data_IF_973871213534
#
_entry.id   IF_973871213534
#
_cell.length_a   1.000
_cell.length_b   1.000
_cell.length_c   1.000
_cell.angle_alpha   90.00
_cell.angle_beta   90.00
_cell.angle_gamma   90.00
#
_symmetry.space_group_name_H-M   'P 1'
#
loop_
_entity.id
_entity.type
_entity.pdbx_description
1 polymer ?
#
# COMPACT_ATOMS: atom_id res chain seq x y z
N UNK A 1 14.19 6.79 -18.98
CA UNK A 1 12.56 6.66 -18.26
C UNK A 1 12.28 8.41 -17.96
N UNK A 2 10.68 8.61 -17.99
CA UNK A 2 10.37 9.77 -18.12
C UNK A 2 9.31 9.53 -16.41
N UNK A 3 9.99 10.03 -15.38
CA UNK A 3 9.65 9.80 -14.06
C UNK A 3 8.83 10.94 -13.87
N UNK A 4 8.32 12.30 -14.74
CA UNK A 4 7.40 12.89 -14.72
C UNK A 4 5.95 12.09 -15.01
N UNK A 5 6.06 11.31 -16.63
CA UNK A 5 4.91 10.76 -16.97
C UNK A 5 4.65 9.42 -16.21
N UNK A 6 5.49 9.09 -15.79
CA UNK A 6 5.48 7.76 -14.33
C UNK A 6 4.32 8.03 -13.53
N UNK A 7 4.57 9.30 -12.82
CA UNK A 7 4.57 9.53 -11.19
C UNK A 7 2.95 10.25 -11.85
N UNK A 8 2.89 10.79 -12.86
CA UNK A 8 1.12 11.00 -13.41
C UNK A 8 0.18 10.30 -13.46
N UNK A 9 0.70 9.10 -14.15
CA UNK A 9 0.23 7.72 -14.95
C UNK A 9 0.07 6.90 -13.56
N UNK A 10 0.82 6.49 -12.76
CA UNK A 10 0.40 6.52 -11.06
C UNK A 10 -0.35 7.01 -10.27
N UNK A 11 0.00 8.44 -10.68
CA UNK A 11 -1.50 9.00 -9.56
C UNK A 11 -3.29 8.68 -9.99
N UNK A 12 -3.27 8.66 -11.80
CA UNK A 12 -4.45 8.47 -12.16
C UNK A 12 -5.02 6.98 -11.51
N UNK A 13 -3.94 5.93 -11.92
CA UNK A 13 -4.16 4.63 -11.85
C UNK A 13 -4.49 4.34 -10.32
N UNK A 14 -4.03 4.90 -9.19
CA UNK A 14 -4.36 4.82 -7.83
C UNK A 14 -5.45 5.78 -7.52
N UNK A 15 -6.18 6.96 -8.20
CA UNK A 15 -7.29 7.43 -8.03
C UNK A 15 -8.26 6.54 -8.52
N UNK A 16 -8.28 5.81 -9.78
CA UNK A 16 -9.41 4.80 -10.15
C UNK A 16 -9.65 3.71 -8.99
N UNK A 17 -8.26 3.04 -8.92
CA UNK A 17 -8.09 1.97 -8.16
C UNK A 17 -9.03 2.10 -6.65
N UNK A 18 -8.69 3.43 -5.99
CA UNK A 18 -9.63 3.64 -4.92
C UNK A 18 -11.09 4.17 -5.35
N UNK A 19 -11.42 4.82 -6.44
CA UNK A 19 -12.87 4.68 -6.54
C UNK A 19 -13.72 3.26 -6.70
N UNK A 20 -12.86 2.50 -7.39
CA UNK A 20 -13.34 1.30 -7.76
C UNK A 20 -13.55 0.52 -6.06
N UNK A 21 -12.47 0.58 -4.82
CA UNK A 21 -12.25 0.18 -3.99
C UNK A 21 -13.87 0.47 -3.20
N UNK A 22 -13.79 1.91 -3.10
CA UNK A 22 -14.57 2.50 -2.19
C UNK A 22 -16.21 2.04 -2.63
N UNK A 23 -16.78 1.64 -4.22
CA UNK A 23 -17.73 0.36 -4.37
C UNK A 23 -18.00 -0.77 -3.19
N UNK A 24 -16.49 -1.29 -3.77
CA UNK A 24 -16.84 -2.61 -3.04
C UNK A 24 -16.78 -2.44 -1.03
N UNK A 25 -16.24 -1.13 -0.76
CA UNK A 25 -16.17 -1.07 0.85
C UNK A 25 -17.56 0.25 1.21
N UNK A 26 -18.28 0.13 0.45
CA UNK A 26 -19.65 1.57 0.53
C UNK A 26 -20.15 1.07 2.17
N UNK A 27 -20.24 -0.08 2.76
CA UNK A 27 -20.83 0.10 4.18
C UNK A 27 -19.07 -0.52 5.05
N UNK A 28 -17.99 -0.60 4.32
CA UNK A 28 -17.41 -0.89 5.79
C UNK A 28 -16.04 0.41 6.25
N UNK A 29 -15.55 0.33 7.19
CA UNK A 29 -14.87 1.21 7.73
C UNK A 29 -13.26 0.43 6.85
N UNK A 30 -12.89 1.40 6.29
CA UNK A 30 -11.23 1.58 5.92
C UNK A 30 -10.42 1.88 7.05
N UNK A 31 -9.24 1.16 7.65
CA UNK A 31 -8.09 1.23 8.22
C UNK A 31 -7.17 1.71 7.87
N UNK A 32 -6.43 0.95 6.59
CA UNK A 32 -5.00 0.92 6.22
C UNK A 32 -5.16 1.10 4.69
N UNK A 33 -4.37 1.02 3.65
CA UNK A 33 -4.47 1.02 2.52
C UNK A 33 -2.83 1.42 1.91
N UNK A 34 -2.60 0.81 0.96
CA UNK A 34 -0.87 0.71 0.46
C UNK A 34 -0.59 0.68 -0.75
N UNK A 35 -0.18 0.77 -0.93
CA UNK A 35 0.69 0.42 -2.56
C UNK A 35 1.57 -0.64 -1.96
N UNK A 36 1.44 -1.89 -2.85
CA UNK A 36 2.29 -2.78 -2.78
C UNK A 36 3.37 -2.56 -4.36
N UNK A 37 4.59 -3.30 -4.27
CA UNK A 37 5.30 -3.40 -5.53
C UNK A 37 6.36 -4.72 -4.97
N UNK A 38 6.48 -5.53 -6.44
CA UNK A 38 7.52 -6.52 -5.89
C UNK A 38 9.11 -5.99 -5.60
N UNK A 39 10.22 -6.53 -5.00
CA UNK A 39 11.01 -6.46 -4.85
C UNK A 39 11.82 -6.17 -6.88
N UNK A 40 11.50 -6.40 -7.61
CA UNK A 40 11.96 -6.20 -8.66
C UNK A 40 11.82 -5.15 -9.21
N UNK A 41 10.50 -4.38 -8.80
CA UNK A 41 9.85 -3.35 -9.49
C UNK A 41 8.70 -3.38 -10.41
N UNK A 42 8.24 -4.77 -10.62
CA UNK A 42 7.37 -5.28 -11.49
C UNK A 42 6.06 -6.03 -11.49
N UNK A 43 5.44 -4.40 -10.25
CA UNK A 43 4.01 -5.20 -9.69
C UNK A 43 3.39 -4.37 -8.71
N UNK A 44 3.07 -3.00 -9.44
CA UNK A 44 2.66 -2.02 -8.76
C UNK A 44 0.54 -2.84 -7.98
N UNK A 45 0.42 -2.74 -7.27
CA UNK A 45 -1.00 -2.86 -6.46
C UNK A 45 -1.32 -2.06 -5.84
N UNK A 46 -2.88 -1.97 -5.47
CA UNK A 46 -3.25 -1.21 -4.72
C UNK A 46 -4.18 -2.37 -3.60
N UNK A 47 -3.56 -2.14 -2.11
CA UNK A 47 -4.10 -3.09 -0.95
C UNK A 47 -4.59 -2.66 -0.08
N UNK A 48 -5.88 -3.07 0.60
CA UNK A 48 -6.40 -2.35 1.86
C UNK A 48 -7.26 -3.14 2.60
N UNK A 49 -7.33 -2.77 3.99
CA UNK A 49 -8.02 -3.69 4.80
C UNK A 49 -9.19 -2.76 5.47
N UNK A 50 -10.44 -3.71 6.09
CA UNK A 50 -11.49 -3.10 6.89
C UNK A 50 -11.50 -3.73 8.13
N UNK A 51 -11.61 -2.91 9.03
CA UNK A 51 -11.85 -3.21 10.46
C UNK A 51 -12.85 -4.62 10.81
N UNK A 52 -13.95 -4.40 10.01
CA UNK A 52 -15.49 -5.95 10.58
C UNK A 52 -14.00 -7.42 9.46
N UNK A 53 -13.75 -7.25 8.46
CA UNK A 53 -12.61 -7.78 8.06
C UNK A 53 -11.58 -8.37 9.04
N UNK A 54 -10.82 -7.45 9.13
CA UNK A 54 -9.94 -7.89 10.98
C UNK A 54 -10.27 -8.49 11.86
N UNK A 55 -11.66 -7.95 12.31
CA UNK A 55 -12.22 -8.43 13.25
C UNK A 55 -12.50 -9.93 13.37
N UNK A 56 -13.50 -10.69 12.07
CA UNK A 56 -13.82 -11.59 11.66
C UNK A 56 -12.30 -12.39 11.87
N UNK A 57 -11.00 -12.17 11.01
CA UNK A 57 -9.82 -12.76 11.06
C UNK A 57 -9.56 -13.04 12.53
N UNK A 58 -8.97 -12.17 13.17
CA UNK A 58 -8.88 -12.79 14.43
C UNK A 58 -9.65 -13.22 15.02
N UNK A 59 -10.92 -13.24 15.07
CA UNK A 59 -11.91 -14.11 15.59
C UNK A 59 -11.83 -15.58 15.24
N UNK A 60 -11.73 -15.84 13.92
CA UNK A 60 -11.63 -17.42 12.94
C UNK A 60 -10.59 -18.15 13.75
N UNK A 61 -8.94 -17.19 14.17
CA UNK A 61 -7.53 -17.37 14.04
C UNK A 61 -8.00 -17.97 15.58
N UNK A 62 -8.44 -16.83 16.62
CA UNK A 62 -8.60 -17.24 18.13
C UNK A 62 -10.02 -18.84 18.33
N UNK A 63 -10.36 -19.16 17.36
CA UNK A 63 -11.36 -20.27 17.19
C UNK A 63 -10.50 -21.32 17.22
N UNK A 64 -9.22 -21.43 16.65
CA UNK A 64 -8.22 -22.44 16.07
C UNK A 64 -6.86 -22.48 17.05
N UNK A 65 -6.90 -21.67 17.17
CA UNK A 65 -5.46 -21.23 18.51
C UNK A 65 -5.52 -20.26 19.20
N UNK A 66 -4.37 -20.15 20.41
CA UNK A 66 -4.34 -18.99 20.67
C UNK A 66 -3.69 -18.39 20.32
N UNK A 67 -3.47 -16.81 20.26
CA UNK A 67 -2.93 -15.92 19.59
C UNK A 67 -2.80 -14.58 20.18
N UNK A 68 -1.01 -14.23 19.82
CA UNK A 68 -0.48 -13.19 20.68
C UNK A 68 -1.45 -11.93 20.18
N UNK A 69 -0.64 -10.51 21.18
CA UNK A 69 -1.15 -9.54 20.28
C UNK A 69 0.04 -9.13 19.23
N UNK A 70 0.87 -9.74 18.87
CA UNK A 70 2.01 -9.47 17.99
C UNK A 70 1.43 -10.23 16.26
N UNK A 71 0.65 -11.08 16.76
CA UNK A 71 0.03 -12.20 15.88
C UNK A 71 -1.31 -11.23 15.34
N UNK A 72 -2.34 -10.54 16.28
CA UNK A 72 -3.15 -9.41 15.73
C UNK A 72 -2.62 -8.22 15.14
N UNK A 73 -1.34 -7.95 15.41
CA UNK A 73 -0.42 -6.79 14.84
C UNK A 73 -0.01 -7.00 13.50
N UNK A 74 0.17 -8.47 13.19
CA UNK A 74 0.56 -9.08 11.67
C UNK A 74 -0.66 -9.36 10.86
N UNK A 75 -2.23 -9.77 11.75
CA UNK A 75 -2.96 -9.85 10.83
C UNK A 75 -3.72 -7.77 10.13
N UNK A 76 -3.68 -7.07 10.97
CA UNK A 76 -3.76 -6.37 10.95
C UNK A 76 -2.70 -5.53 9.85
N UNK A 77 -1.25 -5.54 10.02
CA UNK A 77 -0.31 -4.51 8.89
C UNK A 77 0.05 -5.25 7.89
N UNK A 78 -0.08 -6.55 7.85
CA UNK A 78 0.44 -7.57 6.79
C UNK A 78 -0.47 -7.29 5.87
N UNK A 79 -0.12 -6.59 4.52
CA UNK A 79 -0.88 -6.37 3.50
C UNK A 79 -1.18 -8.19 2.75
N UNK A 80 -0.63 -8.89 2.96
CA UNK A 80 -0.93 -10.19 2.60
C UNK A 80 -1.81 -11.30 3.41
N UNK A 81 -2.25 -10.73 4.09
CA UNK A 81 -3.38 -10.86 5.17
C UNK A 81 -4.36 -10.27 5.06
N UNK A 82 -4.56 -8.95 4.13
CA UNK A 82 -5.95 -8.43 4.01
C UNK A 82 -6.74 -8.77 2.59
N UNK A 83 -7.82 -8.17 2.85
CA UNK A 83 -9.23 -8.74 1.89
C UNK A 83 -8.88 -8.20 0.36
N UNK A 84 -8.64 -7.08 0.47
CA UNK A 84 -8.78 -6.19 -0.71
C UNK A 84 -7.03 -6.31 -1.09
N UNK A 85 -6.63 -7.43 -1.94
CA UNK A 85 -5.44 -7.39 -2.87
C UNK A 85 -5.77 -7.08 -4.14
N UNK A 86 -4.39 -5.71 -4.79
CA UNK A 86 -4.61 -5.96 -6.13
C UNK A 86 -6.24 -5.05 -7.06
N UNK A 87 -6.42 -3.99 -5.83
CA UNK A 87 -7.68 -3.60 -6.08
C UNK A 87 -7.62 -2.77 -7.49
N UNK A 88 -8.17 -2.65 -8.60
CA UNK A 88 -7.88 -1.89 -9.62
C UNK A 88 -6.87 -2.63 -10.60
N UNK A 89 -5.78 -3.74 -10.25
CA UNK A 89 -4.87 -4.01 -11.04
C UNK A 89 -4.95 -3.64 -12.65
N UNK A 90 -6.48 -3.92 -13.09
CA UNK A 90 -6.43 -2.99 -14.73
C UNK A 90 -5.88 -1.64 -14.91
N UNK A 91 -5.59 -1.12 -14.05
CA UNK A 91 -5.65 0.31 -14.44
C UNK A 91 -4.11 0.35 -13.70
N UNK A 92 -3.63 -0.66 -13.45
CA UNK A 92 -2.09 -0.77 -12.77
C UNK A 92 -1.63 -1.26 -14.33
N UNK A 93 -2.10 -2.14 -14.85
CA UNK A 93 -0.96 -3.29 -16.27
C UNK A 93 -0.34 -2.05 -17.25
N UNK A 94 -1.00 -0.75 -17.56
CA UNK A 94 -0.11 -0.29 -18.71
C UNK A 94 1.56 -0.03 -18.10
N UNK A 95 1.30 0.72 -16.62
CA UNK A 95 2.56 0.96 -16.53
C UNK A 95 3.11 0.05 -15.73
N UNK A 96 2.74 -0.94 -15.59
CA UNK A 96 3.49 -1.75 -14.86
C UNK A 96 4.31 -2.95 -16.21
N UNK A 97 3.52 -2.67 -17.38
CA UNK A 97 3.98 -3.51 -18.56
C UNK A 97 5.56 -2.73 -18.88
N UNK A 98 4.95 -1.08 -19.11
CA UNK A 98 6.64 0.02 -19.00
C UNK A 98 7.52 -0.45 -18.00
N UNK A 99 7.34 -0.15 -16.83
CA UNK A 99 8.06 -0.62 -15.90
C UNK A 99 8.86 -1.74 -15.96
N UNK A 100 8.62 -2.80 -15.99
CA UNK A 100 8.85 -3.94 -16.13
C UNK A 100 10.13 -3.74 -17.36
N UNK A 101 9.82 -3.49 -18.70
CA UNK A 101 10.41 -3.49 -19.48
C UNK A 101 11.66 -2.14 -19.43
N UNK A 102 11.21 -1.14 -19.08
CA UNK A 102 12.40 -0.30 -18.64
C UNK A 102 13.55 -0.84 -17.68
N UNK A 103 12.75 -1.25 -16.49
CA UNK A 103 13.76 -1.81 -15.87
C UNK A 103 14.92 -2.62 -16.02
N UNK A 104 14.09 -3.82 -16.34
CA UNK A 104 15.01 -5.21 -17.07
C UNK A 104 16.49 -4.29 -17.85
N UNK A 105 16.18 -3.28 -18.64
CA UNK A 105 17.49 -2.53 -19.52
C UNK A 105 17.91 -1.65 -18.73
N UNK A 106 17.90 -1.03 -17.44
CA UNK A 106 18.15 -0.10 -16.94
C UNK A 106 19.64 -0.44 -15.65
N UNK A 107 20.84 -0.14 -16.15
CA UNK A 107 21.95 -0.01 -15.44
C UNK A 107 21.93 0.18 -14.12
N UNK A 108 21.41 1.65 -13.62
CA UNK A 108 21.28 1.98 -12.64
C UNK A 108 19.97 1.59 -11.82
N UNK A 109 19.54 0.33 -11.84
CA UNK A 109 18.57 -0.30 -11.70
C UNK A 109 18.29 0.61 -9.80
N UNK A 110 18.96 0.31 -8.56
CA UNK A 110 19.28 0.71 -7.85
C UNK A 110 18.12 2.16 -7.44
N UNK A 111 18.79 3.10 -8.16
CA UNK A 111 18.56 4.86 -8.52
C UNK A 111 16.94 4.60 -9.20
N UNK A 112 16.60 3.90 -9.76
CA UNK A 112 15.52 3.85 -10.60
C UNK A 112 14.16 3.17 -9.94
N UNK A 113 14.56 2.22 -8.94
CA UNK A 113 13.54 1.84 -8.06
C UNK A 113 13.30 2.99 -6.71
N UNK A 114 14.33 3.45 -5.84
CA UNK A 114 14.00 4.66 -5.67
C UNK A 114 13.43 5.44 -5.66
N UNK A 115 13.75 6.18 -7.16
CA UNK A 115 12.62 6.98 -7.76
C UNK A 115 10.56 6.35 -8.25
N UNK A 116 11.15 4.95 -7.85
CA UNK A 116 9.60 4.54 -8.29
C UNK A 116 8.54 4.24 -6.75
N UNK A 117 9.66 4.25 -5.65
CA UNK A 117 8.95 4.34 -4.44
C UNK A 117 8.53 5.69 -4.24
N UNK A 118 9.63 6.44 -4.36
CA UNK A 118 9.43 7.94 -3.88
C UNK A 118 7.93 8.41 -5.15
N UNK A 119 7.77 7.97 -6.22
CA UNK A 119 6.35 8.32 -6.59
C UNK A 119 5.03 7.38 -6.48
N UNK A 120 5.50 6.28 -5.92
CA UNK A 120 4.20 5.83 -5.23
C UNK A 120 3.85 6.47 -4.03
N UNK A 121 4.83 6.93 -3.14
CA UNK A 121 4.65 7.82 -1.89
C UNK A 121 3.70 8.85 -2.78
N UNK A 122 4.47 9.46 -3.48
CA UNK A 122 3.75 11.28 -4.19
C UNK A 122 2.19 10.57 -4.47
N UNK A 123 1.91 9.87 -5.69
CA UNK A 123 0.80 9.35 -5.63
C UNK A 123 -0.04 9.31 -4.78
N UNK A 124 0.04 8.30 -3.42
CA UNK A 124 -0.83 8.04 -2.39
C UNK A 124 -1.03 9.82 -1.38
N UNK A 125 0.02 10.42 -1.63
CA UNK A 125 -0.46 11.79 -1.09
C UNK A 125 -1.30 12.81 -2.22
N UNK A 126 -1.24 12.70 -3.32
CA UNK A 126 -2.12 13.69 -4.33
C UNK A 126 -3.10 12.39 -3.77
N UNK A 127 -3.72 11.13 -3.88
CA UNK A 127 -4.96 10.57 -2.93
C UNK A 127 -5.24 10.99 -1.77
N UNK A 128 -4.94 11.49 -0.79
CA UNK A 128 -5.07 12.14 0.42
C UNK A 128 -5.92 13.20 0.05
N UNK A 129 -4.91 14.16 -0.64
CA UNK A 129 -5.51 15.62 -1.00
C UNK A 129 -6.72 16.02 -1.80
N UNK A 130 -6.89 14.91 -2.72
CA UNK A 130 -7.82 14.29 -3.41
C UNK A 130 -9.37 14.18 -3.26
N UNK A 131 -8.92 12.75 -1.62
CA UNK A 131 -9.64 12.33 -1.15
C UNK A 131 -9.82 12.05 0.33
N UNK A 132 -8.99 13.47 0.91
CA UNK A 132 -8.71 13.10 2.19
C UNK A 132 -9.86 13.04 3.33
N UNK A 133 -11.56 13.28 2.77
CA UNK A 133 -13.06 12.83 3.79
C UNK A 133 -12.88 11.26 3.82
N UNK A 134 -12.46 10.78 2.25
CA UNK A 134 -12.83 9.10 2.89
C UNK A 134 -11.77 8.18 3.32
N UNK A 135 -10.71 9.26 3.30
CA UNK A 135 -9.15 8.63 3.99
C UNK A 135 -8.84 9.10 5.62
N UNK A 136 -10.14 9.49 6.23
CA UNK A 136 -9.80 10.28 7.53
C UNK A 136 -9.81 9.34 8.63
N UNK A 137 -8.70 8.88 9.02
CA UNK A 137 -8.44 7.54 9.96
C UNK A 137 -7.63 6.40 9.17
N UNK A 138 -7.80 6.49 7.60
CA UNK A 138 -6.96 5.60 6.55
C UNK A 138 -5.47 5.53 6.91
N UNK A 139 -4.44 4.71 7.40
CA UNK A 139 -3.33 4.64 7.39
C UNK A 139 -2.73 4.47 5.96
N UNK A 140 -2.07 5.36 5.32
CA UNK A 140 -1.36 5.04 4.11
C UNK A 140 0.36 4.62 4.38
N UNK A 141 0.44 3.84 3.30
CA UNK A 141 1.79 3.61 3.25
C UNK A 141 2.41 3.04 1.97
N UNK A 142 3.69 2.80 1.97
CA UNK A 142 4.41 1.87 0.42
C UNK A 142 4.61 0.90 1.15
N UNK A 143 4.81 -0.59 0.46
CA UNK A 143 5.59 -1.73 0.97
C UNK A 143 6.23 -2.57 -0.45
N UNK A 144 6.90 -3.41 -0.12
CA UNK A 144 7.55 -3.68 -0.83
C UNK A 144 7.47 -4.82 -0.49
N UNK A 145 7.16 -6.27 -1.31
CA UNK A 145 7.41 -8.14 -0.70
C UNK A 145 8.54 -8.01 -0.77
N UNK A 146 8.75 -9.20 -0.25
CA UNK A 146 10.05 -10.38 -0.33
C UNK A 146 11.45 -9.40 -0.27
N UNK A 147 11.30 -8.16 0.34
CA UNK A 147 12.72 -7.57 0.52
C UNK A 147 13.07 -7.46 1.78
N UNK A 148 14.21 -7.29 2.31
CA UNK A 148 14.98 -6.97 3.69
C UNK A 148 14.27 -5.60 4.12
N UNK A 149 14.18 -4.54 3.05
CA UNK A 149 13.91 -3.38 3.12
C UNK A 149 12.70 -3.08 3.37
N UNK A 150 11.79 -3.71 3.74
CA UNK A 150 9.98 -3.33 3.60
C UNK A 150 9.88 -2.64 4.94
N UNK A 151 10.79 -2.82 5.70
CA UNK A 151 10.09 -2.19 6.94
C UNK A 151 10.87 -1.01 6.89
N UNK A 152 11.68 -0.46 6.61
CA UNK A 152 12.48 1.31 6.35
C UNK A 152 11.64 1.89 5.73
N UNK A 153 11.03 1.35 4.21
CA UNK A 153 9.72 1.81 2.90
C UNK A 153 8.38 1.90 3.69
N UNK A 154 8.25 1.03 4.67
CA UNK A 154 6.92 1.60 5.25
C UNK A 154 6.57 2.30 6.47
N UNK A 155 7.91 2.31 7.20
CA UNK A 155 8.25 3.27 8.06
C UNK A 155 8.37 4.45 7.91
N UNK A 156 9.15 5.22 6.08
CA UNK A 156 9.58 6.00 6.03
C UNK A 156 7.89 6.65 5.15
N UNK A 157 7.74 6.00 4.04
CA UNK A 157 6.14 6.47 3.83
C UNK A 157 4.92 6.49 4.69
N UNK A 158 4.73 6.23 5.84
CA UNK A 158 3.76 6.21 6.62
C UNK A 158 4.45 7.19 7.29
N UNK A 159 5.39 7.64 7.35
CA UNK A 159 5.62 8.76 8.33
C UNK A 159 5.82 10.35 7.29
N UNK A 160 5.56 10.29 6.47
CA UNK A 160 5.68 11.37 4.94
C UNK A 160 3.75 11.75 4.65
N UNK A 161 3.11 10.52 4.98
CA UNK A 161 1.54 10.42 4.27
C UNK A 161 0.55 10.59 5.72
N UNK A 162 1.17 10.16 6.95
CA UNK A 162 -0.14 10.27 7.67
C UNK A 162 0.34 11.36 8.68
N UNK A 163 -0.95 11.75 9.81
CA UNK A 163 -0.40 12.64 10.67
C UNK A 163 0.65 11.77 11.76
N UNK A 164 1.16 13.13 12.86
CA UNK A 164 2.36 11.90 13.74
C UNK A 164 1.84 11.04 14.51
N UNK A 165 0.59 11.48 15.08
CA UNK A 165 0.37 10.40 15.59
C UNK A 165 -0.18 8.77 15.52
N UNK A 166 -0.83 8.62 14.16
CA UNK A 166 -1.25 7.68 13.06
C UNK A 166 0.30 6.89 12.83
N UNK A 167 1.29 7.84 12.08
CA UNK A 167 2.47 7.40 11.74
C UNK A 167 2.58 6.59 13.13
N UNK A 168 3.09 7.77 14.23
CA UNK A 168 4.04 6.67 15.07
C UNK A 168 3.21 5.43 15.75
N UNK A 169 1.65 5.54 15.67
CA UNK A 169 1.46 4.05 16.13
C UNK A 169 1.33 2.96 15.49
N UNK A 170 1.83 3.71 13.75
CA UNK A 170 2.30 2.50 12.76
C UNK A 170 3.56 1.90 12.74
N UNK A 171 4.42 3.08 12.75
CA UNK A 171 5.66 2.48 13.17
C UNK A 171 6.25 1.85 14.81
N UNK A 172 5.70 1.85 15.27
CA UNK A 172 5.90 1.24 16.43
C UNK A 172 4.79 -0.19 16.63
N UNK A 173 4.36 -0.61 15.60
CA UNK A 173 3.68 -1.74 15.13
C UNK A 173 3.72 -3.07 15.52
N UNK A 174 5.24 -3.15 15.45
CA UNK A 174 5.96 -5.20 16.27
C UNK A 174 6.88 -4.32 17.47
N UNK A 175 6.54 -3.57 18.24
CA UNK A 175 7.21 -3.28 19.53
C UNK A 175 8.69 -2.24 19.18
#
# INVERSE_FOLDING_TARGET
MDWDAIENELIQAVQQAFDRLRILTVHEQLYALCLSVSEDGMGIGLNANTDPFLNQKISEERAIEEITLQDESYFRWSSAEWRFEGVGNEFFQPLNNELTEALLRDEQQEISFEKLIDAMIEALRHLRDARGHALKGVTLFVTITDSDETEAIENRSAADLNAPDVAQAFISRFG
#
